data_IF_268130743047
#
_entry.id   IF_268130743047
#
_cell.length_a   1.000
_cell.length_b   1.000
_cell.length_c   1.000
_cell.angle_alpha   90.00
_cell.angle_beta   90.00
_cell.angle_gamma   90.00
#
_symmetry.space_group_name_H-M   'P 1'
#
loop_
_entity.id
_entity.type
_entity.pdbx_description
1 polymer ?
#
# COMPACT_ATOMS: atom_id res chain seq x y z
N UNK A 1 -6.36 -7.21 -17.16
CA UNK A 1 -5.71 -6.04 -17.65
C UNK A 1 -4.66 -6.01 -16.98
N UNK A 2 -3.44 -5.50 -17.16
CA UNK A 2 -2.35 -5.42 -16.67
C UNK A 2 -2.02 -3.67 -16.41
N UNK A 3 -1.13 -3.08 -15.49
CA UNK A 3 -0.82 -1.94 -15.26
C UNK A 3 0.26 -1.95 -14.30
N UNK A 4 1.39 -1.26 -14.62
CA UNK A 4 2.14 -0.64 -14.30
C UNK A 4 2.36 1.11 -13.54
N UNK A 5 2.56 0.88 -12.26
CA UNK A 5 2.72 2.85 -12.12
C UNK A 5 4.35 2.87 -11.39
N UNK A 6 4.89 3.51 -12.26
CA UNK A 6 6.61 4.29 -11.92
C UNK A 6 6.55 4.96 -11.03
N UNK A 7 7.44 5.05 -9.60
CA UNK A 7 7.57 5.51 -8.67
C UNK A 7 8.71 6.57 -9.27
N UNK A 8 8.35 8.10 -8.98
CA UNK A 8 9.71 9.26 -9.03
C UNK A 8 9.47 10.25 -7.88
N UNK A 9 10.69 10.35 -6.96
CA UNK A 9 10.31 11.34 -5.97
C UNK A 9 11.55 12.70 -6.52
N UNK A 10 12.27 12.46 -7.34
CA UNK A 10 13.45 13.37 -8.10
C UNK A 10 13.66 13.25 -9.60
N UNK A 11 14.47 14.01 -9.77
CA UNK A 11 14.87 13.68 -11.49
C UNK A 11 15.67 12.27 -11.78
N UNK A 12 15.96 11.62 -11.07
CA UNK A 12 17.01 10.34 -11.37
C UNK A 12 15.36 8.94 -11.50
N UNK A 13 14.30 9.37 -10.98
CA UNK A 13 13.26 8.78 -11.04
C UNK A 13 12.59 8.89 -12.28
N UNK A 14 12.71 10.13 -12.98
CA UNK A 14 12.16 10.51 -14.07
C UNK A 14 12.98 10.08 -15.29
N UNK A 15 14.06 9.46 -14.69
CA UNK A 15 15.39 9.03 -15.85
C UNK A 15 14.95 7.67 -15.94
N UNK A 16 14.53 7.04 -14.76
CA UNK A 16 14.41 5.48 -14.58
C UNK A 16 15.57 4.55 -14.26
N UNK A 17 16.40 5.68 -13.53
CA UNK A 17 17.31 5.62 -13.04
C UNK A 17 17.16 3.90 -11.54
N UNK A 18 15.67 4.18 -10.92
CA UNK A 18 15.24 2.96 -10.13
C UNK A 18 14.87 2.00 -10.85
N UNK A 19 15.04 2.04 -12.37
CA UNK A 19 14.80 0.78 -12.82
C UNK A 19 13.24 0.14 -12.32
N UNK A 20 12.57 -1.07 -12.48
CA UNK A 20 11.31 -1.26 -11.89
C UNK A 20 10.72 -0.89 -10.46
N UNK A 21 11.13 -0.16 -9.93
CA UNK A 21 10.79 0.13 -8.86
C UNK A 21 9.30 0.83 -9.14
N UNK A 22 8.33 0.37 -8.32
CA UNK A 22 6.77 0.81 -8.38
C UNK A 22 5.74 -0.09 -7.91
N UNK A 23 4.72 -0.33 -8.80
CA UNK A 23 3.73 -0.83 -8.49
C UNK A 23 3.10 -1.82 -9.80
N UNK A 24 3.40 -2.76 -9.47
CA UNK A 24 3.33 -4.06 -10.59
C UNK A 24 1.35 -4.76 -10.88
N UNK A 25 0.77 -4.74 -11.49
CA UNK A 25 -0.60 -5.31 -11.59
C UNK A 25 -1.62 -5.53 -12.37
N UNK A 26 -2.01 -6.98 -12.00
CA UNK A 26 -3.26 -7.53 -12.96
C UNK A 26 -4.19 -7.96 -12.62
N UNK A 27 -5.82 -7.26 -13.71
CA UNK A 27 -6.88 -7.40 -12.93
C UNK A 27 -7.68 -8.49 -13.70
N UNK A 28 -8.27 -9.22 -13.38
CA UNK A 28 -9.07 -10.48 -14.11
C UNK A 28 -10.79 -9.92 -13.77
N UNK A 29 -11.66 -9.71 -14.69
CA UNK A 29 -12.60 -9.72 -14.28
C UNK A 29 -13.90 -10.32 -15.38
N UNK A 30 -14.77 -11.41 -14.24
CA UNK A 30 -15.68 -12.47 -14.84
C UNK A 30 -16.95 -11.90 -14.53
N UNK A 31 -17.70 -11.37 -15.93
CA UNK A 31 -19.06 -10.67 -15.87
C UNK A 31 -20.18 -11.85 -15.40
N UNK A 32 -20.12 -12.99 -15.65
CA UNK A 32 -20.95 -14.18 -15.68
C UNK A 32 -20.99 -14.65 -14.45
N UNK A 33 -20.11 -14.68 -13.54
CA UNK A 33 -19.75 -15.50 -12.43
C UNK A 33 -19.60 -14.51 -11.38
N UNK A 34 -21.25 -14.48 -10.58
CA UNK A 34 -21.25 -13.58 -9.53
C UNK A 34 -19.85 -14.16 -8.01
N UNK A 35 -20.20 -14.90 -8.19
CA UNK A 35 -19.50 -15.67 -6.57
C UNK A 35 -18.29 -15.13 -7.12
N UNK A 36 -17.49 -14.77 -8.22
CA UNK A 36 -16.34 -14.31 -8.29
C UNK A 36 -16.34 -12.82 -9.13
N UNK A 37 -16.84 -11.99 -8.63
CA UNK A 37 -16.52 -11.01 -9.99
C UNK A 37 -15.31 -10.40 -10.72
N UNK A 38 -14.44 -10.32 -9.52
CA UNK A 38 -13.00 -9.26 -10.34
C UNK A 38 -11.82 -10.29 -8.98
N UNK A 39 -11.02 -10.59 -9.91
CA UNK A 39 -9.60 -10.57 -8.76
C UNK A 39 -8.64 -10.02 -9.43
N UNK A 40 -7.36 -8.77 -8.09
CA UNK A 40 -6.21 -8.50 -8.48
C UNK A 40 -5.48 -9.22 -7.49
N UNK A 41 -3.84 -8.91 -8.71
CA UNK A 41 -3.05 -9.27 -7.57
C UNK A 41 -2.53 -8.46 -8.29
N UNK A 42 -1.15 -7.61 -7.60
CA UNK A 42 -0.19 -6.67 -7.52
C UNK A 42 0.96 -7.01 -6.55
N UNK A 43 1.91 -6.11 -6.67
CA UNK A 43 3.40 -6.51 -6.66
C UNK A 43 4.17 -4.96 -6.51
N UNK A 44 4.29 -4.85 -5.22
CA UNK A 44 4.99 -3.52 -5.05
C UNK A 44 6.49 -3.32 -4.49
N UNK A 45 7.45 -2.55 -5.18
CA UNK A 45 9.13 -2.66 -5.10
C UNK A 45 9.35 -1.67 -5.19
N UNK A 46 9.87 -0.72 -4.12
CA UNK A 46 10.78 0.46 -3.66
C UNK A 46 11.90 0.10 -3.31
N UNK A 47 13.11 -0.47 -3.77
CA UNK A 47 14.46 -1.08 -3.06
C UNK A 47 15.45 -0.55 -3.87
N UNK A 48 15.14 -0.02 -5.41
CA UNK A 48 16.31 0.05 -6.29
C UNK A 48 16.44 1.34 -5.78
N UNK A 49 15.94 2.13 -5.64
CA UNK A 49 16.14 3.70 -5.32
C UNK A 49 17.08 4.54 -5.84
N UNK A 50 17.35 4.46 -7.47
CA UNK A 50 18.28 4.69 -8.14
C UNK A 50 19.58 3.93 -7.60
N UNK A 51 20.03 3.01 -6.74
CA UNK A 51 21.29 2.21 -6.03
C UNK A 51 21.08 2.55 -5.15
N UNK A 52 22.41 2.71 -4.24
CA UNK A 52 22.28 2.95 -2.99
C UNK A 52 23.15 3.54 -2.12
N UNK A 53 24.14 4.42 -3.00
CA UNK A 53 24.66 5.79 -2.48
C UNK A 53 24.10 7.05 -3.63
N UNK A 54 24.06 8.47 -2.53
CA UNK A 54 23.47 9.29 -3.31
C UNK A 54 24.63 10.15 -3.73
N UNK A 55 25.60 10.11 -3.07
CA UNK A 55 27.26 10.70 -3.39
C UNK A 55 28.19 9.71 -3.56
N UNK A 56 28.94 9.85 -4.83
CA UNK A 56 30.12 8.95 -4.91
C UNK A 56 30.68 9.78 -5.09
N UNK A 57 31.62 10.58 -4.20
CA UNK A 57 32.46 11.12 -4.77
C UNK A 57 34.13 10.22 -5.07
N UNK A 58 33.88 9.46 -5.95
CA UNK A 58 35.02 8.28 -6.54
C UNK A 58 35.32 8.18 -7.77
N UNK A 59 36.85 8.19 -8.22
CA UNK A 59 37.30 7.98 -9.54
C UNK A 59 36.34 7.37 -10.45
N UNK A 60 35.68 7.92 -10.87
CA UNK A 60 34.66 6.90 -11.83
C UNK A 60 35.36 6.17 -12.89
N UNK A 61 36.44 6.33 -12.96
CA UNK A 61 37.60 5.75 -13.86
C UNK A 61 37.90 4.93 -13.10
N UNK A 62 38.27 4.72 -12.22
CA UNK A 62 38.23 3.19 -10.76
C UNK A 62 37.25 2.63 -10.85
N UNK A 63 36.30 2.89 -10.32
CA UNK A 63 35.22 2.11 -10.04
C UNK A 63 34.21 2.67 -10.38
N UNK A 64 33.86 1.95 -11.77
CA UNK A 64 32.55 2.35 -12.59
C UNK A 64 31.22 1.64 -11.96
N UNK A 65 30.52 2.97 -11.64
CA UNK A 65 29.07 3.30 -11.06
C UNK A 65 28.74 4.30 -11.02
N UNK A 66 26.84 4.32 -11.16
CA UNK A 66 26.23 5.40 -11.24
C UNK A 66 25.75 6.19 -10.14
N UNK A 67 26.88 7.41 -9.45
CA UNK A 67 26.57 8.21 -8.01
C UNK A 67 24.89 8.71 -8.29
N UNK A 68 24.60 8.99 -7.08
CA UNK A 68 22.60 9.72 -7.51
C UNK A 68 22.16 8.81 -7.33
N UNK A 69 21.93 7.90 -6.38
CA UNK A 69 20.96 6.92 -5.94
C UNK A 69 20.64 7.59 -4.20
N UNK A 70 20.52 6.17 -3.48
CA UNK A 70 20.10 6.70 -1.86
C UNK A 70 18.85 7.07 -1.78
N UNK A 71 17.67 6.95 -2.94
CA UNK A 71 16.83 8.11 -2.83
C UNK A 71 16.13 7.72 -1.35
N UNK A 72 15.16 8.63 -0.76
CA UNK A 72 14.55 8.12 0.17
C UNK A 72 13.16 8.51 0.71
N UNK A 73 12.28 7.51 -0.45
CA UNK A 73 10.94 7.99 -0.91
C UNK A 73 10.28 8.21 0.07
N UNK A 74 9.20 9.00 -0.01
CA UNK A 74 8.09 9.59 0.77
C UNK A 74 8.88 10.81 1.85
N UNK A 75 10.16 10.41 2.21
CA UNK A 75 10.75 11.34 3.02
C UNK A 75 11.59 12.69 2.53
N UNK A 76 11.68 13.97 3.13
CA UNK A 76 12.30 14.90 2.73
C UNK A 76 13.45 15.92 3.63
N UNK A 77 14.37 16.69 3.08
CA UNK A 77 15.20 17.06 4.13
C UNK A 77 14.41 17.89 4.56
N UNK A 78 13.80 18.77 4.07
CA UNK A 78 13.37 20.07 4.41
C UNK A 78 11.63 19.79 4.86
N UNK A 79 11.15 19.21 4.66
CA UNK A 79 9.79 18.36 4.98
C UNK A 79 10.20 17.44 5.49
N UNK A 80 10.43 17.69 7.37
CA UNK A 80 10.34 16.29 8.09
C UNK A 80 9.30 15.43 8.13
N UNK A 81 8.00 15.64 7.87
CA UNK A 81 6.93 14.81 7.91
C UNK A 81 7.09 13.99 7.10
N UNK A 82 7.74 14.35 5.94
CA UNK A 82 7.75 13.46 4.64
C UNK A 82 6.47 13.83 3.83
N UNK A 83 5.88 13.37 2.80
CA UNK A 83 5.13 12.93 2.06
C UNK A 83 3.66 12.56 2.65
N UNK A 84 3.42 13.00 4.16
CA UNK A 84 2.24 13.03 4.72
C UNK A 84 1.60 13.82 5.20
N UNK A 85 0.05 13.69 5.72
CA UNK A 85 -0.76 14.52 6.05
C UNK A 85 -1.23 13.71 7.60
N UNK A 86 -1.14 15.01 9.22
CA UNK A 86 -1.30 14.51 10.05
C UNK A 86 -0.73 12.60 10.24
N UNK A 87 0.32 12.47 9.70
CA UNK A 87 1.09 11.38 9.96
C UNK A 87 0.74 10.07 9.07
N UNK A 88 -0.62 10.63 8.14
CA UNK A 88 -0.55 9.48 7.20
C UNK A 88 -0.47 9.48 6.11
N UNK A 89 0.00 8.55 5.37
CA UNK A 89 0.82 8.49 4.41
C UNK A 89 -0.50 9.23 3.03
N UNK A 90 0.80 9.96 2.29
CA UNK A 90 -0.04 10.12 0.79
C UNK A 90 0.50 9.65 0.13
N UNK A 91 -0.21 8.78 -0.71
CA UNK A 91 0.57 8.25 -1.84
C UNK A 91 -0.01 6.33 -1.59
N UNK A 92 0.86 5.63 -1.52
CA UNK A 92 0.65 3.88 -1.66
C UNK A 92 0.61 3.58 -0.22
N UNK A 93 -0.47 3.03 0.02
CA UNK A 93 -0.95 2.31 1.38
C UNK A 93 0.36 1.59 2.34
N UNK A 94 0.37 0.68 1.27
CA UNK A 94 1.80 -0.15 1.84
C UNK A 94 3.08 0.39 2.15
N UNK A 95 3.29 1.51 1.34
CA UNK A 95 4.07 2.36 2.73
C UNK A 95 3.74 2.68 4.11
N UNK A 96 4.70 2.07 5.39
CA UNK A 96 3.69 2.12 6.95
C UNK A 96 4.00 3.74 6.77
N UNK A 97 2.63 4.47 7.48
CA UNK A 97 3.01 5.39 7.88
C UNK A 97 3.61 6.30 9.31
N UNK A 98 4.15 7.25 9.30
CA UNK A 98 4.84 7.71 10.39
C UNK A 98 4.04 7.84 11.95
N UNK A 99 2.69 7.29 11.43
CA UNK A 99 1.36 7.61 12.47
C UNK A 99 1.93 6.24 13.23
N UNK A 100 2.38 5.01 12.76
CA UNK A 100 3.24 3.96 13.70
C UNK A 100 4.32 3.74 14.19
N UNK A 101 4.97 5.11 14.02
CA UNK A 101 6.32 5.11 14.39
C UNK A 101 5.85 5.17 16.06
N UNK A 102 6.47 3.90 16.80
CA UNK A 102 6.24 4.36 18.31
C UNK A 102 7.69 4.69 18.76
N UNK A 103 8.60 5.83 18.19
CA UNK A 103 9.27 6.68 18.90
C UNK A 103 8.55 8.37 18.26
N UNK A 104 7.63 8.35 18.18
CA UNK A 104 7.33 9.34 17.56
C UNK A 104 7.89 10.23 16.65
N UNK A 105 8.70 9.99 15.71
CA UNK A 105 9.53 9.98 14.72
C UNK A 105 8.32 10.27 13.53
N UNK A 106 8.20 11.92 12.97
CA UNK A 106 7.47 11.94 12.10
C UNK A 106 7.86 11.97 10.64
N UNK A 107 8.72 10.96 10.65
CA UNK A 107 9.73 10.65 8.90
C UNK A 107 9.27 8.93 8.45
N UNK A 108 8.81 8.56 7.35
CA UNK A 108 8.87 7.58 7.15
C UNK A 108 10.26 6.29 7.23
N UNK A 109 9.72 5.62 8.15
CA UNK A 109 10.83 4.70 8.70
C UNK A 109 11.43 3.63 7.63
N UNK A 110 10.41 3.09 6.74
CA UNK A 110 10.41 2.02 6.14
C UNK A 110 9.83 2.81 4.77
N UNK A 111 10.52 2.42 3.69
CA UNK A 111 10.55 2.81 2.22
C UNK A 111 10.90 1.77 1.11
N UNK A 112 12.01 0.60 1.34
CA UNK A 112 12.52 0.13 0.85
C UNK A 112 11.41 -1.38 1.43
N UNK A 113 10.63 -1.60 0.49
CA UNK A 113 9.70 -2.46 0.59
C UNK A 113 9.05 -3.89 -0.17
N UNK A 114 8.91 -5.03 -0.28
CA UNK A 114 9.04 -5.63 -1.34
C UNK A 114 7.47 -6.48 -0.72
N UNK A 115 6.17 -6.38 -1.53
CA UNK A 115 4.85 -6.70 -1.28
C UNK A 115 3.95 -7.37 -2.44
N UNK A 116 3.39 -8.56 -1.67
CA UNK A 116 2.25 -8.94 -2.74
C UNK A 116 1.09 -8.43 -2.42
N UNK A 117 0.09 -8.10 -2.78
CA UNK A 117 -1.47 -7.78 -2.78
C UNK A 117 -1.95 -9.11 -3.66
N UNK A 118 -3.43 -9.42 -2.96
CA UNK A 118 -4.41 -9.86 -3.73
C UNK A 118 -5.70 -9.25 -2.96
N UNK A 119 -6.16 -9.24 -3.85
CA UNK A 119 -8.00 -9.18 -3.47
C UNK A 119 -9.24 -9.68 -4.55
N UNK A 120 -10.36 -10.26 -3.79
CA UNK A 120 -11.04 -11.28 -4.55
C UNK A 120 -12.27 -9.96 -4.53
N UNK A 121 -13.30 -10.11 -5.09
CA UNK A 121 -14.59 -9.37 -5.24
C UNK A 121 -15.69 -10.51 -5.24
N UNK A 122 -16.74 -10.24 -4.71
CA UNK A 122 -18.00 -10.87 -5.47
C UNK A 122 -19.52 -11.29 -5.07
N UNK A 123 -20.28 -11.90 -5.23
CA UNK A 123 -21.46 -11.79 -4.27
C UNK A 123 -21.77 -13.18 -4.08
N UNK A 124 -22.34 -13.21 -2.72
CA UNK A 124 -23.11 -14.59 -2.23
C UNK A 124 -24.29 -14.73 -2.32
N UNK A 125 -25.02 -13.60 -3.14
CA UNK A 125 -26.47 -13.16 -3.42
C UNK A 125 -26.50 -12.36 -4.15
N UNK A 126 -28.07 -11.86 -4.60
CA UNK A 126 -28.11 -10.80 -5.61
C UNK A 126 -28.01 -9.39 -4.20
N UNK A 127 -27.91 -9.67 -2.79
CA UNK A 127 -28.35 -8.86 -1.51
C UNK A 127 -27.47 -8.45 -0.94
N UNK A 128 -26.10 -9.47 -1.10
CA UNK A 128 -24.85 -9.46 -0.04
C UNK A 128 -23.86 -9.75 -1.20
N UNK A 129 -23.07 -8.81 -1.05
CA UNK A 129 -21.71 -8.70 -1.86
C UNK A 129 -20.53 -8.93 -0.85
N UNK A 130 -19.22 -9.46 -1.26
CA UNK A 130 -17.95 -9.80 -0.38
C UNK A 130 -16.87 -8.65 -0.98
N UNK A 131 -15.66 -8.27 -0.09
CA UNK A 131 -14.57 -8.52 -0.82
C UNK A 131 -13.48 -9.28 0.32
N UNK A 132 -12.60 -10.02 -0.38
CA UNK A 132 -11.05 -10.38 0.64
C UNK A 132 -10.26 -9.61 0.56
N UNK A 133 -9.38 -9.18 0.89
CA UNK A 133 -7.67 -8.50 0.55
C UNK A 133 -6.95 -9.11 1.32
N UNK A 134 -5.76 -9.71 0.72
CA UNK A 134 -4.52 -10.06 1.80
C UNK A 134 -2.98 -9.18 1.23
N UNK A 135 -2.41 -8.79 2.10
CA UNK A 135 -1.19 -8.18 1.53
C UNK A 135 -0.01 -9.47 2.25
N UNK A 136 0.98 -9.63 1.84
CA UNK A 136 2.23 -10.24 2.37
C UNK A 136 3.05 -8.58 2.17
N UNK A 137 3.62 -8.42 3.32
CA UNK A 137 4.78 -7.08 3.80
C UNK A 137 6.03 -7.84 3.93
N UNK A 138 7.03 -6.58 3.44
CA UNK A 138 8.48 -6.88 3.57
C UNK A 138 9.00 -5.56 3.32
N UNK A 139 9.79 -5.47 4.61
CA UNK A 139 10.34 -4.43 5.07
C UNK A 139 11.44 -3.91 5.42
N UNK A 140 13.21 -3.55 4.79
CA UNK A 140 14.05 -2.67 5.25
C UNK A 140 14.41 -1.59 5.60
N UNK A 141 13.59 -0.77 6.30
CA UNK A 141 13.95 0.30 6.33
C UNK A 141 13.88 0.93 5.15
N UNK A 142 15.19 2.68 5.34
CA UNK A 142 15.57 3.74 4.59
C UNK A 142 16.99 3.05 4.15
N UNK A 143 17.38 3.52 3.04
CA UNK A 143 18.88 3.65 2.88
C UNK A 143 20.45 3.94 3.82
N UNK A 144 19.60 4.99 4.49
CA UNK A 144 20.49 5.85 5.21
C UNK A 144 20.56 5.18 7.04
N UNK A 145 19.42 4.27 7.53
CA UNK A 145 18.92 4.07 8.41
C UNK A 145 18.47 2.60 7.82
N UNK A 146 18.29 1.35 7.84
CA UNK A 146 18.70 -0.41 7.35
C UNK A 146 17.96 -1.07 8.40
N UNK A 147 17.53 -1.33 8.35
CA UNK A 147 16.99 -2.78 9.43
C UNK A 147 17.50 -3.46 9.65
N UNK A 148 18.32 -4.41 11.17
CA UNK A 148 19.09 -4.85 11.11
C UNK A 148 18.76 -6.28 10.69
N UNK A 149 17.26 -6.34 10.65
CA UNK A 149 16.56 -7.63 10.41
C UNK A 149 15.36 -6.98 9.59
N UNK A 150 14.99 -7.38 8.28
CA UNK A 150 14.02 -7.15 7.48
C UNK A 150 12.99 -7.77 8.85
N UNK A 151 11.70 -6.89 8.71
CA UNK A 151 10.25 -6.69 8.63
C UNK A 151 9.64 -7.05 7.77
N UNK A 152 8.68 -8.47 8.75
CA UNK A 152 7.89 -9.12 7.68
C UNK A 152 6.11 -9.06 8.08
N UNK A 153 5.02 -8.96 7.62
CA UNK A 153 3.53 -8.73 7.71
C UNK A 153 2.50 -9.31 7.12
N UNK A 154 1.57 -10.05 7.60
CA UNK A 154 0.40 -10.14 6.59
C UNK A 154 -0.58 -9.67 7.36
N UNK A 155 -1.44 -8.53 6.56
CA UNK A 155 -2.41 -7.88 6.53
C UNK A 155 -3.55 -8.53 5.83
N UNK A 156 -4.75 -8.65 6.86
CA UNK A 156 -5.69 -9.45 6.07
C UNK A 156 -7.00 -8.54 6.28
N UNK A 157 -8.32 -8.53 5.42
CA UNK A 157 -9.78 -7.71 5.24
C UNK A 157 -10.77 -8.64 4.51
N UNK A 158 -11.83 -8.55 5.46
CA UNK A 158 -12.81 -9.29 4.59
C UNK A 158 -14.14 -8.26 5.22
N UNK A 159 -14.97 -7.60 4.08
CA UNK A 159 -15.83 -6.73 3.46
C UNK A 159 -16.99 -7.51 3.45
N UNK A 160 -18.19 -7.29 4.14
CA UNK A 160 -19.61 -7.73 3.59
C UNK A 160 -20.40 -6.51 3.51
N UNK A 161 -21.49 -6.34 2.56
CA UNK A 161 -22.16 -5.47 2.14
C UNK A 161 -23.74 -6.16 1.81
N UNK A 162 -24.79 -5.85 2.64
CA UNK A 162 -25.70 -5.84 2.68
C UNK A 162 -27.05 -5.45 2.52
N UNK A 163 -27.79 -5.50 0.94
CA UNK A 163 -28.90 -4.51 0.91
C UNK A 163 -30.06 -5.29 1.26
N UNK A 164 -31.10 -4.58 2.06
CA UNK A 164 -32.25 -5.13 2.94
C UNK A 164 -33.31 -5.01 1.69
N UNK A 165 -34.21 -5.61 1.02
CA UNK A 165 -35.33 -5.94 0.16
C UNK A 165 -36.23 -5.06 0.41
N UNK A 166 -36.51 -4.88 2.09
CA UNK A 166 -37.86 -4.17 2.31
C UNK A 166 -37.13 -2.30 2.52
N UNK A 167 -35.86 -2.46 2.51
CA UNK A 167 -35.55 -0.80 2.76
C UNK A 167 -34.53 -0.42 1.49
N UNK A 168 -35.02 0.11 0.50
CA UNK A 168 -34.65 0.18 -0.84
C UNK A 168 -33.96 1.81 -0.67
N UNK A 169 -32.33 1.64 -1.64
CA UNK A 169 -31.60 2.48 -1.19
C UNK A 169 -30.38 2.56 0.28
N UNK A 170 -31.29 1.46 1.20
CA UNK A 170 -30.09 1.78 2.51
C UNK A 170 -28.90 0.34 1.92
N UNK A 171 -27.83 0.35 2.54
CA UNK A 171 -26.96 -0.48 2.69
C UNK A 171 -26.26 -0.82 3.89
N UNK A 172 -25.93 -1.82 4.30
CA UNK A 172 -25.38 -2.23 5.46
C UNK A 172 -24.35 -2.85 5.09
N UNK A 173 -23.04 -2.43 5.85
CA UNK A 173 -21.65 -2.73 5.89
C UNK A 173 -20.64 -3.36 7.24
N UNK A 174 -20.38 -4.28 7.23
CA UNK A 174 -19.55 -5.11 8.11
C UNK A 174 -17.81 -5.04 7.58
N UNK A 175 -17.13 -5.19 8.42
CA UNK A 175 -15.31 -5.35 7.80
C UNK A 175 -15.15 -5.77 8.86
N UNK A 176 -14.05 -6.96 9.09
CA UNK A 176 -13.10 -7.71 9.93
C UNK A 176 -11.90 -7.69 9.44
N UNK A 177 -10.53 -6.89 9.98
CA UNK A 177 -9.28 -6.98 9.27
C UNK A 177 -8.31 -7.31 10.76
N UNK A 178 -6.99 -8.02 10.15
CA UNK A 178 -6.17 -8.88 11.30
C UNK A 178 -4.64 -8.50 10.51
N UNK A 179 -3.65 -7.80 11.34
CA UNK A 179 -2.52 -7.71 10.57
C UNK A 179 -1.97 -8.79 11.98
N UNK A 180 -0.77 -9.44 11.20
CA UNK A 180 0.60 -9.99 11.69
C UNK A 180 1.91 -9.56 11.71
N UNK A 181 2.55 -10.36 12.41
CA UNK A 181 4.27 -10.00 12.16
C UNK A 181 4.73 -8.59 12.78
N UNK A 182 5.74 -8.63 12.14
CA UNK A 182 6.50 -7.03 12.96
C UNK A 182 6.28 -5.94 12.00
N UNK A 183 5.82 -5.87 11.17
CA UNK A 183 5.81 -5.06 9.83
C UNK A 183 4.99 -3.43 10.66
N UNK A 184 3.70 -3.64 11.49
CA UNK A 184 2.94 -2.91 12.42
C UNK A 184 2.82 -3.26 13.87
N UNK A 185 3.71 -3.46 14.40
CA UNK A 185 4.09 -4.40 15.62
C UNK A 185 3.16 -5.56 15.99
N UNK A 186 2.59 -5.73 17.18
CA UNK A 186 2.08 -6.95 17.47
C UNK A 186 0.66 -7.31 16.75
N UNK A 187 0.49 -8.75 16.42
CA UNK A 187 -0.59 -9.13 15.58
C UNK A 187 -2.05 -7.90 16.29
N UNK A 188 -2.91 -7.90 15.32
CA UNK A 188 -4.12 -6.79 15.98
C UNK A 188 -5.15 -7.32 15.08
N UNK A 189 -6.19 -7.37 15.82
CA UNK A 189 -7.80 -7.87 15.46
C UNK A 189 -8.70 -6.57 15.21
N UNK A 190 -9.32 -5.82 14.26
CA UNK A 190 -10.58 -4.74 13.96
C UNK A 190 -11.00 -4.58 13.43
N UNK A 191 -12.58 -4.43 13.71
CA UNK A 191 -14.08 -4.43 12.71
C UNK A 191 -14.24 -3.44 12.88
N UNK A 192 -15.84 -3.31 11.71
CA UNK A 192 -16.10 -1.84 11.16
C UNK A 192 -17.24 -1.90 10.76
N UNK A 193 -18.44 -1.12 11.32
CA UNK A 193 -19.52 -0.90 10.57
C UNK A 193 -20.12 -0.15 9.43
N UNK A 194 -21.02 -0.28 9.11
CA UNK A 194 -21.69 1.00 8.05
C UNK A 194 -22.75 0.98 7.46
N UNK A 195 -23.16 1.97 7.18
CA UNK A 195 -25.12 2.24 7.43
C UNK A 195 -24.44 3.43 6.37
N UNK A 196 -25.37 3.31 5.04
CA UNK A 196 -25.54 4.03 3.82
C UNK A 196 -26.41 4.34 3.34
N UNK A 197 -27.24 5.27 3.13
CA UNK A 197 -28.43 5.71 2.27
C UNK A 197 -28.44 6.29 1.17
N UNK A 198 -28.94 5.78 0.10
CA UNK A 198 -28.74 6.72 -1.50
C UNK A 198 -30.24 7.16 -1.73
N UNK A 199 -29.95 8.31 -2.39
CA UNK A 199 -31.52 8.46 -2.10
C UNK A 199 -31.70 9.53 -1.50
N UNK A 200 -32.73 10.29 -2.07
CA UNK A 200 -33.31 11.29 -1.39
C UNK A 200 -34.27 10.77 0.25
N UNK A 201 -33.63 11.61 1.31
CA UNK A 201 -34.15 11.00 2.73
C UNK A 201 -35.20 11.89 3.09
N UNK A 202 -35.48 12.66 2.41
CA UNK A 202 -37.14 13.04 2.46
C UNK A 202 -37.79 13.98 1.56
N UNK A 203 -38.63 13.59 0.73
CA UNK A 203 -39.12 14.59 -0.43
C UNK A 203 -40.52 15.40 0.15
N UNK A 204 -40.14 16.63 0.62
CA UNK A 204 -41.34 17.76 0.91
C UNK A 204 -42.08 18.05 0.12
#
# INVERSE_FOLDING_TARGET
KGYYQHISSDKSGTEFRNGADGLWGVELAFPKFKWVEKVVVEYMCTRNQSGPFHRIDFDHAAHPGRGGGGDNYYNNGEYRTGNSYFGKAVGSPLIISPEYNTDHSTGFKDNRIQDFHFAFKGALSPRVGYKLRLTVMNGWGTHAAPFLKKKEGVSMAADIRYNHPKLPGWELGGTVGADTGDMMGSGTVGFGLSVSKRGVLKRW
#
